data_IF_828350519185
#
_entry.id   IF_828350519185
#
_cell.length_a   1.000
_cell.length_b   1.000
_cell.length_c   1.000
_cell.angle_alpha   90.00
_cell.angle_beta   90.00
_cell.angle_gamma   90.00
#
_symmetry.space_group_name_H-M   'P 1'
#
loop_
_entity.id
_entity.type
_entity.pdbx_description
1 polymer ?
#
# COMPACT_ATOMS: atom_id res chain seq x y z
N UNK A 1 -68.05 -0.31 11.00
CA UNK A 1 -67.78 -0.26 11.57
C UNK A 1 -66.49 -1.19 12.20
N UNK A 2 -65.30 -1.84 11.95
CA UNK A 2 -64.25 -1.39 11.81
C UNK A 2 -63.07 -1.99 10.82
N UNK A 3 -62.26 -1.12 10.18
CA UNK A 3 -61.16 -1.42 9.71
C UNK A 3 -60.47 -1.52 10.68
N UNK A 4 -59.00 -2.66 11.05
CA UNK A 4 -57.77 -2.21 10.94
C UNK A 4 -57.37 -3.86 10.41
N UNK A 5 -56.66 -4.09 9.45
CA UNK A 5 -55.45 -3.70 8.97
C UNK A 5 -54.20 -3.86 9.82
N UNK A 6 -53.48 -4.83 9.90
CA UNK A 6 -52.26 -5.28 10.52
C UNK A 6 -51.07 -4.12 10.35
N UNK A 7 -50.05 -4.43 11.99
CA UNK A 7 -48.94 -4.30 12.12
C UNK A 7 -48.12 -4.92 12.15
N UNK A 8 -47.65 -5.77 11.12
CA UNK A 8 -46.33 -6.12 11.01
C UNK A 8 -44.89 -5.20 11.86
N UNK A 9 -44.95 -4.98 13.11
CA UNK A 9 -43.81 -3.81 12.95
C UNK A 9 -42.27 -4.48 12.67
N UNK A 10 -42.49 -4.65 11.49
CA UNK A 10 -40.48 -4.75 10.74
C UNK A 10 -40.47 -3.34 10.23
N UNK A 11 -39.42 -3.35 11.11
CA UNK A 11 -38.26 -2.40 11.21
C UNK A 11 -38.33 -1.92 8.88
N UNK A 12 -38.96 -1.31 8.97
CA UNK A 12 -39.11 -0.53 7.50
C UNK A 12 -38.02 0.42 7.31
N UNK A 13 -36.50 0.15 8.21
CA UNK A 13 -35.07 1.36 8.08
C UNK A 13 -34.51 0.51 7.87
N UNK A 14 -34.31 -0.85 7.73
CA UNK A 14 -32.86 -2.03 7.12
C UNK A 14 -33.44 -2.92 6.22
N UNK A 15 -33.76 -2.65 4.88
CA UNK A 15 -33.55 -3.25 3.64
C UNK A 15 -32.29 -3.62 3.94
N UNK A 16 -31.27 -4.77 4.39
CA UNK A 16 -30.10 -5.18 3.69
C UNK A 16 -29.17 -4.23 4.59
N UNK A 17 -28.56 -5.03 5.99
CA UNK A 17 -27.07 -5.08 6.27
C UNK A 17 -26.25 -3.65 5.06
N UNK A 18 -25.76 -2.98 4.78
CA UNK A 18 -25.42 -2.12 4.11
C UNK A 18 -24.54 -3.45 3.27
N UNK A 19 -24.22 -3.77 2.51
CA UNK A 19 -23.26 -4.21 2.30
C UNK A 19 -22.03 -3.50 1.87
N UNK A 20 -22.58 -2.16 1.68
CA UNK A 20 -21.24 -0.77 1.68
C UNK A 20 -20.28 -1.05 2.80
N UNK A 21 -21.27 -1.15 4.00
CA UNK A 21 -20.80 -0.91 4.85
C UNK A 21 -19.79 -1.98 5.42
N UNK A 22 -20.09 -3.60 5.10
CA UNK A 22 -19.61 -4.53 5.02
C UNK A 22 -18.19 -5.10 4.01
N UNK A 23 -17.98 -4.29 2.97
CA UNK A 23 -16.88 -4.05 2.31
C UNK A 23 -16.20 -3.23 2.43
N UNK A 24 -16.38 -2.08 3.38
CA UNK A 24 -15.38 -1.00 4.18
C UNK A 24 -14.63 -1.73 5.42
N UNK A 25 -15.81 -2.81 5.51
CA UNK A 25 -14.97 -3.20 7.04
C UNK A 25 -14.17 -3.96 6.71
N UNK A 26 -14.38 -5.55 5.71
CA UNK A 26 -13.50 -5.99 5.23
C UNK A 26 -12.25 -5.18 5.10
N UNK A 27 -12.18 -4.39 3.92
CA UNK A 27 -11.21 -3.54 3.66
C UNK A 27 -10.08 -3.22 4.96
N UNK A 28 -11.04 -2.52 5.57
CA UNK A 28 -10.50 -2.02 7.26
C UNK A 28 -9.59 -3.56 7.61
N UNK A 29 -10.13 -4.26 8.12
CA UNK A 29 -9.69 -5.41 8.37
C UNK A 29 -8.26 -6.27 7.32
N UNK A 30 -8.06 -6.03 6.50
CA UNK A 30 -7.53 -6.18 5.47
C UNK A 30 -6.17 -5.31 5.52
N UNK A 31 -6.87 -3.97 5.93
CA UNK A 31 -5.25 -3.05 6.18
C UNK A 31 -4.88 -2.95 7.59
N UNK A 32 -5.64 -3.19 8.80
CA UNK A 32 -4.79 -3.68 9.39
C UNK A 32 -3.97 -5.00 10.47
N UNK A 33 -4.30 -6.20 9.01
CA UNK A 33 -3.50 -7.10 8.97
C UNK A 33 -2.32 -6.90 7.85
N UNK A 34 -2.45 -6.30 7.08
CA UNK A 34 -1.19 -5.72 5.85
C UNK A 34 -0.04 -5.07 6.91
N UNK A 35 -0.85 -4.01 7.57
CA UNK A 35 -0.01 -2.90 8.35
C UNK A 35 0.97 -3.90 9.66
N UNK A 36 0.21 -5.04 10.09
CA UNK A 36 1.12 -5.75 10.42
C UNK A 36 1.69 -6.83 10.61
N UNK A 37 1.47 -7.63 9.14
CA UNK A 37 2.47 -8.24 8.53
C UNK A 37 3.81 -7.53 7.94
N UNK A 38 3.73 -5.92 7.88
CA UNK A 38 4.63 -5.59 7.39
C UNK A 38 5.37 -5.34 8.68
N UNK A 39 5.21 -5.14 9.91
CA UNK A 39 5.94 -4.97 10.79
C UNK A 39 6.53 -6.03 11.37
N UNK A 40 6.24 -6.98 11.17
CA UNK A 40 6.18 -8.93 11.59
C UNK A 40 7.89 -8.68 10.41
N UNK A 41 7.45 -8.54 9.06
CA UNK A 41 8.75 -8.70 7.98
C UNK A 41 9.53 -7.79 8.17
N UNK A 42 9.30 -6.19 8.27
CA UNK A 42 10.37 -5.36 8.77
C UNK A 42 11.84 -6.53 9.95
N UNK A 43 10.73 -6.67 11.12
CA UNK A 43 11.85 -7.44 12.48
C UNK A 43 12.44 -8.26 11.91
N UNK A 44 11.95 -9.17 10.71
CA UNK A 44 13.05 -10.18 10.13
C UNK A 44 14.15 -9.99 9.12
N UNK A 45 13.97 -8.92 8.51
CA UNK A 45 15.13 -8.28 7.60
C UNK A 45 16.32 -7.30 7.78
N UNK A 46 16.50 -7.01 9.34
CA UNK A 46 17.19 -5.97 9.51
C UNK A 46 17.25 -4.73 9.08
N UNK A 47 15.58 -4.40 8.48
CA UNK A 47 14.98 -3.74 7.83
C UNK A 47 14.16 -2.72 8.31
N UNK A 48 13.72 -1.65 8.57
CA UNK A 48 12.59 -0.82 9.43
C UNK A 48 11.44 -1.08 8.07
N UNK A 49 10.33 -1.01 8.76
CA UNK A 49 8.94 -0.41 7.61
C UNK A 49 9.20 0.18 6.20
N UNK A 50 9.74 1.38 6.82
CA UNK A 50 10.12 2.30 5.28
C UNK A 50 11.09 2.00 4.56
N UNK A 51 12.37 1.57 4.88
CA UNK A 51 12.98 0.50 4.59
C UNK A 51 12.86 -0.28 3.75
N UNK A 52 11.96 -1.10 4.02
CA UNK A 52 10.89 -2.20 2.75
C UNK A 52 10.25 -1.54 1.93
N UNK A 53 9.50 -0.56 2.46
CA UNK A 53 8.56 0.51 1.50
C UNK A 53 9.24 0.58 0.48
N UNK A 54 10.40 1.17 0.67
CA UNK A 54 11.43 2.03 -0.36
C UNK A 54 12.10 0.80 -0.96
N UNK A 55 12.58 0.15 -0.95
CA UNK A 55 12.86 -1.33 -1.62
C UNK A 55 11.53 -2.41 -2.64
N UNK A 56 10.33 -2.27 -1.96
CA UNK A 56 9.16 -2.56 -2.99
C UNK A 56 9.15 -0.98 -3.57
N UNK A 57 9.04 -0.27 -3.62
CA UNK A 57 9.03 0.59 -4.47
C UNK A 57 9.93 0.66 -5.56
N UNK A 58 11.17 0.63 -5.29
CA UNK A 58 12.39 0.50 -6.20
C UNK A 58 12.07 -0.99 -7.31
N UNK A 59 11.50 -2.33 -6.55
CA UNK A 59 11.29 -3.01 -7.30
C UNK A 59 10.27 -3.06 -8.59
N UNK A 60 9.40 -2.69 -8.09
CA UNK A 60 7.88 -2.38 -8.82
C UNK A 60 8.17 -1.40 -10.11
N UNK A 61 8.78 -0.55 -9.93
CA UNK A 61 9.44 0.46 -10.91
C UNK A 61 10.83 0.14 -11.84
N UNK A 62 11.11 -1.08 -11.23
CA UNK A 62 12.13 -1.60 -12.55
C UNK A 62 11.45 -1.96 -13.78
N UNK A 63 10.93 -2.65 -13.56
CA UNK A 63 9.72 -3.21 -15.24
C UNK A 63 8.94 -1.73 -15.67
N UNK A 64 9.09 -0.68 -15.83
CA UNK A 64 8.20 0.43 -15.97
C UNK A 64 8.84 1.50 -17.09
N UNK A 65 8.27 2.55 -17.79
CA UNK A 65 9.24 3.38 -18.05
C UNK A 65 9.25 4.45 -17.45
N UNK A 66 8.98 4.32 -15.74
CA UNK A 66 8.92 6.01 -14.88
C UNK A 66 10.33 5.20 -13.62
N UNK A 67 11.48 5.24 -14.17
CA UNK A 67 12.40 4.34 -12.97
C UNK A 67 12.79 4.96 -11.40
N UNK A 68 12.77 4.72 -10.39
CA UNK A 68 12.88 4.90 -8.82
C UNK A 68 13.90 6.01 -9.14
N UNK A 69 13.83 7.38 -8.93
CA UNK A 69 14.43 8.53 -8.72
C UNK A 69 14.36 9.09 -7.20
N UNK A 70 15.31 9.45 -6.49
CA UNK A 70 15.31 9.82 -4.96
C UNK A 70 14.29 10.70 -4.49
N UNK A 71 13.89 11.47 -5.59
CA UNK A 71 12.65 12.36 -5.41
C UNK A 71 11.05 11.66 -5.61
N UNK A 72 11.15 10.29 -6.60
CA UNK A 72 10.42 10.10 -6.58
C UNK A 72 9.74 8.95 -5.27
N UNK A 73 11.25 8.81 -4.65
CA UNK A 73 10.95 7.79 -3.56
C UNK A 73 10.83 8.54 -2.37
N UNK A 74 11.14 9.88 -2.00
CA UNK A 74 10.62 11.06 -1.08
C UNK A 74 9.58 11.19 -1.20
N UNK A 75 8.80 11.48 -2.16
CA UNK A 75 7.39 11.53 -1.87
C UNK A 75 6.55 10.38 -1.92
N UNK A 76 7.00 9.16 -2.16
CA UNK A 76 6.18 7.90 -2.01
C UNK A 76 5.96 7.39 -0.37
N UNK A 77 7.52 7.52 0.08
CA UNK A 77 7.59 7.78 1.60
C UNK A 77 6.97 8.51 2.21
N UNK A 78 6.54 10.06 2.11
CA UNK A 78 6.25 10.87 2.48
C UNK A 78 7.08 11.10 3.69
N UNK A 79 8.70 11.32 3.23
CA UNK A 79 9.93 11.61 4.36
C UNK A 79 10.86 12.93 3.32
N UNK A 80 11.24 13.78 4.38
CA UNK A 80 12.49 14.78 3.49
C UNK A 80 13.39 14.15 2.60
N UNK A 81 13.97 15.56 1.69
CA UNK A 81 15.45 14.64 1.45
C UNK A 81 16.29 14.07 1.19
N UNK A 82 16.86 14.90 2.57
CA UNK A 82 17.23 14.22 3.58
C UNK A 82 17.54 13.27 4.54
N UNK A 83 15.91 13.08 4.74
CA UNK A 83 15.68 11.40 5.28
C UNK A 83 16.18 10.34 3.99
N UNK A 84 15.85 10.76 2.99
CA UNK A 84 16.10 10.34 1.49
C UNK A 84 17.14 9.67 1.46
N UNK A 85 18.01 10.49 1.38
CA UNK A 85 19.31 10.29 1.13
C UNK A 85 19.63 9.60 2.44
N UNK A 86 19.70 9.92 3.53
CA UNK A 86 20.30 8.19 4.80
C UNK A 86 19.53 7.21 4.61
N UNK A 87 18.36 6.99 3.78
CA UNK A 87 17.44 5.92 3.81
C UNK A 87 18.03 4.85 2.40
N UNK A 88 18.64 5.90 1.49
CA UNK A 88 19.36 5.51 0.12
C UNK A 88 21.12 4.94 0.69
N UNK A 89 21.85 5.49 1.39
CA UNK A 89 22.51 5.64 2.20
C UNK A 89 22.89 4.09 2.80
N UNK A 90 22.23 4.21 3.85
CA UNK A 90 22.04 2.77 4.47
C UNK A 90 21.94 1.49 3.48
N UNK A 91 20.57 1.63 2.75
CA UNK A 91 20.31 0.45 1.77
C UNK A 91 21.70 0.21 1.08
N UNK A 92 21.75 1.16 0.35
CA UNK A 92 23.16 0.80 -0.19
C UNK A 92 24.12 0.62 0.81
N UNK A 93 24.80 0.58 1.27
CA UNK A 93 25.07 0.06 2.82
C UNK A 93 25.51 -1.03 2.55
N UNK A 94 23.91 -1.78 2.85
CA UNK A 94 23.77 -2.87 3.49
C UNK A 94 23.63 -4.25 2.03
N UNK A 95 23.69 -3.14 0.70
CA UNK A 95 23.82 -4.10 -0.45
C UNK A 95 22.19 -4.40 -0.81
N UNK A 96 21.65 -3.22 -0.64
CA UNK A 96 19.81 -3.45 -1.43
C UNK A 96 19.94 -2.70 -2.43
N UNK A 97 20.60 -1.56 -2.31
CA UNK A 97 20.27 -0.60 -3.69
C UNK A 97 21.45 -0.31 -3.77
N UNK A 98 21.44 0.08 -5.46
CA UNK A 98 22.24 0.76 -6.07
C UNK A 98 21.68 2.54 -6.71
N UNK A 99 22.73 3.21 -6.68
CA UNK A 99 22.55 4.39 -7.47
C UNK A 99 23.33 4.24 -9.08
N UNK A 100 22.42 4.33 -9.87
CA UNK A 100 22.76 4.17 -11.42
C UNK A 100 22.65 5.09 -11.78
N UNK A 101 23.45 6.13 -13.11
CA UNK A 101 22.98 7.08 -13.75
C UNK A 101 21.92 6.26 -14.66
N UNK A 102 20.84 7.64 -14.52
CA UNK A 102 19.76 7.69 -15.75
C UNK A 102 19.83 6.97 -17.33
N UNK A 103 19.42 5.83 -17.81
CA UNK A 103 19.78 5.16 -19.04
C UNK A 103 19.62 6.35 -20.43
N UNK A 104 18.04 6.92 -19.74
CA UNK A 104 18.04 8.18 -21.22
C UNK A 104 18.69 9.40 -20.80
N UNK A 105 19.26 9.72 -19.76
CA UNK A 105 19.93 11.13 -19.07
C UNK A 105 20.61 10.96 -17.98
N UNK A 106 22.07 10.90 -18.74
CA UNK A 106 23.25 10.68 -17.94
C UNK A 106 23.53 11.69 -16.46
N UNK A 107 22.56 12.96 -16.63
CA UNK A 107 22.93 14.18 -15.53
C UNK A 107 21.75 13.71 -14.35
N UNK A 108 20.71 12.78 -14.37
CA UNK A 108 20.06 11.79 -13.42
C UNK A 108 20.70 10.83 -12.66
N UNK A 109 20.44 10.56 -11.66
CA UNK A 109 20.62 8.83 -11.13
C UNK A 109 19.38 8.45 -11.08
N UNK A 110 19.36 7.57 -11.01
CA UNK A 110 18.26 6.79 -10.92
C UNK A 110 18.48 5.33 -9.26
N UNK A 111 17.91 4.83 -8.90
CA UNK A 111 17.89 3.72 -8.15
C UNK A 111 17.09 2.37 -8.14
N UNK A 112 18.29 1.32 -8.13
CA UNK A 112 17.88 0.27 -8.23
C UNK A 112 18.04 -0.92 -7.27
N UNK A 113 17.19 -1.97 -7.35
CA UNK A 113 17.38 -2.98 -6.37
C UNK A 113 18.80 -4.51 -6.46
N UNK A 114 19.41 -4.33 -6.01
CA UNK A 114 20.23 -5.50 -6.11
C UNK A 114 20.01 -6.95 -6.34
N UNK A 115 20.78 -8.01 -6.87
CA UNK A 115 20.44 -9.77 -6.82
C UNK A 115 19.86 -9.91 -5.58
N UNK A 116 21.00 -9.30 -4.38
CA UNK A 116 20.78 -9.93 -2.91
C UNK A 116 19.35 -9.29 -2.62
N UNK A 117 19.29 -7.91 -3.11
CA UNK A 117 17.64 -7.65 -2.22
C UNK A 117 16.62 -8.53 -2.87
N UNK A 118 17.07 -8.53 -4.64
CA UNK A 118 15.45 -9.15 -5.32
C UNK A 118 15.31 -10.85 -4.48
N UNK A 119 16.59 -11.83 -4.07
CA UNK A 119 16.69 -12.91 -3.82
C UNK A 119 16.21 -12.42 -2.42
N UNK A 120 16.42 -11.59 -1.34
CA UNK A 120 15.96 -11.49 -0.37
C UNK A 120 13.94 -11.34 -0.11
N UNK A 121 14.09 -10.11 -0.88
CA UNK A 121 12.52 -10.15 -1.11
C UNK A 121 11.36 -11.40 -2.07
N UNK A 122 12.81 -11.89 -2.82
CA UNK A 122 11.42 -13.50 -2.82
C UNK A 122 11.65 -14.36 -1.88
N UNK A 123 12.98 -14.84 -1.17
CA UNK A 123 12.30 -15.57 -0.08
C UNK A 123 11.63 -15.06 0.80
N UNK A 124 11.38 -13.84 1.06
CA UNK A 124 10.42 -13.78 2.23
C UNK A 124 9.22 -13.02 2.08
N UNK A 125 8.95 -12.87 0.84
CA UNK A 125 7.36 -12.40 0.06
C UNK A 125 7.10 -13.24 -0.61
N UNK A 126 7.74 -13.82 -1.25
CA UNK A 126 7.44 -14.59 -2.61
C UNK A 126 6.66 -15.89 -2.25
N UNK A 127 5.87 -16.59 -1.29
CA UNK A 127 5.48 -17.67 -0.70
C UNK A 127 4.00 -16.60 -0.12
N UNK A 128 4.48 -15.80 0.02
CA UNK A 128 3.12 -14.70 0.35
C UNK A 128 2.33 -14.17 -0.70
N UNK A 129 3.42 -14.04 -1.09
CA UNK A 129 2.56 -13.39 -2.77
C UNK A 129 2.09 -14.35 -3.71
N UNK A 130 2.33 -15.28 -3.41
CA UNK A 130 1.56 -16.79 -4.19
C UNK A 130 0.58 -16.84 -3.40
N UNK A 131 0.49 -17.15 -1.87
CA UNK A 131 -1.03 -17.46 -1.18
C UNK A 131 -2.01 -16.27 -1.94
N UNK A 132 -1.50 -15.03 -2.09
CA UNK A 132 -2.05 -14.20 -1.91
C UNK A 132 -2.57 -14.27 -3.82
N UNK A 133 -1.80 -14.38 -4.62
CA UNK A 133 -2.22 -14.59 -6.15
C UNK A 133 -3.31 -16.09 -6.06
N UNK A 134 -3.15 -17.18 -5.22
CA UNK A 134 -3.93 -18.40 -5.08
C UNK A 134 -5.66 -17.22 -4.72
N UNK A 135 -5.41 -16.87 -3.48
CA UNK A 135 -6.74 -16.01 -2.82
C UNK A 135 -7.56 -15.49 -3.94
N UNK A 136 -6.82 -14.36 -4.33
CA UNK A 136 -7.32 -13.54 -5.92
C UNK A 136 -8.05 -14.36 -7.19
N UNK A 137 -7.29 -15.44 -7.37
CA UNK A 137 -8.18 -16.69 -8.40
C UNK A 137 -9.15 -17.52 -7.66
N UNK A 138 -9.60 -17.05 -6.60
CA UNK A 138 -10.58 -17.90 -6.13
C UNK A 138 -11.80 -16.87 -6.53
N UNK A 139 -11.61 -15.62 -6.26
CA UNK A 139 -11.96 -14.16 -7.00
C UNK A 139 -12.85 -14.96 -8.44
N UNK A 140 -14.33 -14.74 -8.55
CA UNK A 140 -14.92 -15.03 -9.71
C UNK A 140 -14.31 -13.95 -10.59
N UNK A 141 -14.20 -14.69 -12.12
CA UNK A 141 -13.51 -13.42 -13.21
C UNK A 141 -14.52 -12.77 -13.68
N UNK A 142 -15.77 -12.69 -13.44
CA UNK A 142 -16.60 -11.25 -13.46
C UNK A 142 -17.46 -10.32 -12.50
N UNK A 143 -16.21 -10.55 -11.24
CA UNK A 143 -16.42 -9.55 -9.95
C UNK A 143 -14.96 -9.06 -9.76
N UNK A 144 -14.00 -9.54 -10.71
CA UNK A 144 -12.67 -8.84 -10.65
C UNK A 144 -12.63 -7.52 -10.96
N UNK A 145 -13.07 -6.86 -11.98
CA UNK A 145 -13.41 -5.57 -12.40
C UNK A 145 -13.50 -5.04 -11.52
N UNK A 146 -15.07 -4.88 -10.86
CA UNK A 146 -15.92 -4.25 -9.65
C UNK A 146 -14.76 -3.86 -8.73
N UNK A 147 -14.09 -4.49 -8.16
CA UNK A 147 -12.82 -5.19 -7.19
C UNK A 147 -11.59 -4.24 -7.29
N UNK A 148 -11.37 -4.16 -8.37
CA UNK A 148 -9.88 -3.71 -9.00
C UNK A 148 -10.48 -2.24 -8.81
N UNK A 149 -11.58 -1.64 -9.34
CA UNK A 149 -11.75 -0.32 -9.67
C UNK A 149 -12.10 0.18 -8.36
N UNK A 150 -12.86 -0.59 -7.26
CA UNK A 150 -12.89 -0.01 -5.95
C UNK A 150 -11.95 -0.14 -5.18
N UNK A 151 -11.13 -0.84 -5.05
CA UNK A 151 -9.41 -0.61 -4.32
C UNK A 151 -8.30 0.26 -5.11
N UNK A 152 -8.41 0.55 -6.38
CA UNK A 152 -7.61 1.50 -7.03
C UNK A 152 -8.45 3.68 -6.37
N UNK A 153 -9.56 3.48 -6.57
CA UNK A 153 -10.28 4.22 -6.46
C UNK A 153 -9.95 4.52 -4.65
N UNK A 154 -10.42 3.73 -3.77
CA UNK A 154 -9.78 3.62 -2.30
C UNK A 154 -8.37 4.20 -2.04
N UNK A 155 -7.26 3.44 -2.82
CA UNK A 155 -5.79 3.90 -2.87
C UNK A 155 -5.90 5.29 -3.05
N UNK A 156 -5.90 6.00 -4.40
CA UNK A 156 -6.00 7.29 -4.68
C UNK A 156 -6.62 7.89 -3.58
N UNK A 157 -7.97 7.87 -2.94
CA UNK A 157 -8.41 8.82 -2.00
C UNK A 157 -7.43 8.75 -1.05
N UNK A 158 -6.94 7.86 -0.55
CA UNK A 158 -6.05 7.46 0.85
C UNK A 158 -4.40 7.97 0.32
N UNK A 159 -4.27 8.24 -0.82
CA UNK A 159 -3.04 9.09 -1.72
C UNK A 159 -3.40 10.54 -1.40
N UNK A 160 -4.42 10.61 -1.15
CA UNK A 160 -4.59 12.39 -1.88
C UNK A 160 -5.26 13.15 -0.60
N UNK A 161 -5.26 12.66 0.67
CA UNK A 161 -5.97 12.95 1.71
C UNK A 161 -4.53 13.11 2.45
N UNK A 162 -4.67 14.71 2.47
CA UNK A 162 -3.76 15.40 3.08
C UNK A 162 -3.39 15.01 4.77
N UNK A 163 -2.38 15.05 5.40
CA UNK A 163 -2.79 15.10 7.26
C UNK A 163 -3.57 15.92 7.83
N UNK A 164 -4.76 15.21 8.54
CA UNK A 164 -5.30 16.31 8.99
C UNK A 164 -5.16 17.69 9.67
N UNK A 165 -5.63 18.34 8.89
CA UNK A 165 -4.93 20.18 9.58
C UNK A 165 -4.68 19.77 11.43
N UNK A 166 -3.64 20.21 11.27
CA UNK A 166 -3.07 19.69 12.30
C UNK A 166 -3.94 20.91 13.45
N UNK A 167 -5.21 20.36 14.53
CA UNK A 167 -5.78 21.05 14.90
C UNK A 167 -4.92 22.00 15.91
N UNK A 168 -4.64 23.65 15.39
CA UNK A 168 -3.74 24.24 15.92
C UNK A 168 -4.74 24.51 17.40
N UNK A 169 -3.90 24.39 18.23
CA UNK A 169 -3.69 24.47 19.77
C UNK A 169 -4.81 25.77 19.71
N UNK A 170 -5.82 26.31 20.57
CA UNK A 170 -6.32 27.56 20.66
C UNK A 170 -5.08 28.16 21.29
N UNK A 171 -4.24 29.32 20.94
CA UNK A 171 -3.60 30.15 22.00
C UNK A 171 -4.20 30.89 22.99
N UNK A 172 -3.69 30.84 23.97
CA UNK A 172 -4.68 30.91 25.50
C UNK A 172 -3.55 32.36 25.75
#
# INVERSE_FOLDING_TARGET
MVKSAGEPGGSYWYDGEDSAVDLLSALSGFRAADHELRRRLSAGMEMNSTDLSALRYVIAHEVGEDPATPQALARHLGISGASTSKLLDRLTASGHLERVPHPRDGRSRIVVATDHAHAQVRERLGGMHERMLAIAREVPPAARPAIIEFLRAMATHLDTEAPPEELAAPEV
#
